data_IF_700062176960
#
_entry.id   IF_700062176960
#
_cell.length_a   1.000
_cell.length_b   1.000
_cell.length_c   1.000
_cell.angle_alpha   90.00
_cell.angle_beta   90.00
_cell.angle_gamma   90.00
#
_symmetry.space_group_name_H-M   'P 1'
#
loop_
_entity.id
_entity.type
_entity.pdbx_description
1 polymer ?
#
# COMPACT_ATOMS: atom_id res chain seq x y z
N UNK A 1 0.34 23.32 6.23
CA UNK A 1 1.57 22.68 5.56
C UNK A 1 2.99 23.73 5.58
N UNK A 2 2.93 25.49 6.44
CA UNK A 2 3.59 26.06 5.50
C UNK A 2 5.38 26.09 6.33
N UNK A 3 5.50 25.29 7.49
CA UNK A 3 6.28 25.26 8.39
C UNK A 3 7.47 24.22 8.04
N UNK A 4 6.51 23.50 7.26
CA UNK A 4 6.96 21.92 6.90
C UNK A 4 7.37 21.68 5.28
N UNK A 5 7.03 22.74 4.53
CA UNK A 5 7.21 23.09 2.87
C UNK A 5 8.25 23.78 2.61
N UNK A 6 8.31 24.11 2.24
CA UNK A 6 9.49 25.25 1.13
C UNK A 6 8.98 25.07 0.30
N UNK A 7 9.10 26.21 -0.86
CA UNK A 7 8.69 26.41 -2.25
C UNK A 7 9.99 25.64 -3.25
N UNK A 8 10.72 25.57 -2.55
CA UNK A 8 11.86 24.86 -3.77
C UNK A 8 11.74 23.20 -3.13
N UNK A 9 11.31 22.96 -2.44
CA UNK A 9 10.65 21.26 -2.55
C UNK A 9 10.15 20.60 -3.99
N UNK A 10 10.65 19.47 -4.32
CA UNK A 10 10.51 19.21 -5.33
C UNK A 10 9.59 17.60 -5.17
N UNK A 11 10.61 16.54 -3.93
CA UNK A 11 9.95 15.42 -3.63
C UNK A 11 9.69 15.50 -2.01
N UNK A 12 8.67 14.77 -1.84
CA UNK A 12 8.14 15.03 -0.09
C UNK A 12 8.48 13.06 -0.01
N UNK A 13 9.57 12.72 0.99
CA UNK A 13 9.65 11.35 1.50
C UNK A 13 8.94 11.10 2.63
N UNK A 14 7.97 10.29 3.26
CA UNK A 14 7.22 10.11 4.55
C UNK A 14 7.68 8.63 4.64
N UNK A 15 8.46 8.09 5.43
CA UNK A 15 8.91 7.13 5.90
C UNK A 15 8.17 6.59 7.29
N UNK A 16 7.03 5.29 6.97
CA UNK A 16 6.68 4.58 8.58
C UNK A 16 5.68 5.26 8.81
N UNK A 17 4.78 6.17 8.30
CA UNK A 17 3.26 6.54 8.61
C UNK A 17 2.55 5.32 9.24
N UNK A 18 2.74 5.04 10.15
CA UNK A 18 1.81 3.89 10.41
C UNK A 18 1.37 3.72 12.17
N UNK A 19 2.60 4.50 12.57
CA UNK A 19 2.44 4.07 14.08
C UNK A 19 1.51 4.85 15.07
N UNK A 20 1.02 6.49 14.24
CA UNK A 20 -0.12 6.95 14.94
C UNK A 20 -1.22 6.98 13.77
N UNK A 21 -2.46 6.43 13.62
CA UNK A 21 -3.57 6.58 12.71
C UNK A 21 -3.91 8.09 12.27
N UNK A 22 -3.00 8.85 13.02
CA UNK A 22 -3.25 10.21 12.65
C UNK A 22 -2.41 10.48 11.76
N UNK A 23 -0.85 10.18 11.36
CA UNK A 23 0.39 10.16 10.79
C UNK A 23 -0.53 10.36 9.05
N UNK A 24 -1.07 9.06 8.83
CA UNK A 24 -1.84 9.04 7.29
C UNK A 24 -2.62 9.68 6.77
N UNK A 25 -3.12 10.83 7.75
CA UNK A 25 -4.09 12.09 7.62
C UNK A 25 -3.19 13.25 7.45
N UNK A 26 -2.45 13.45 8.07
CA UNK A 26 -1.09 14.45 7.54
C UNK A 26 -0.35 13.91 6.07
N UNK A 27 -0.62 12.85 5.99
CA UNK A 27 0.41 12.45 4.65
C UNK A 27 -1.15 12.91 3.85
N UNK A 28 -2.07 13.11 3.78
CA UNK A 28 -2.98 13.17 2.84
C UNK A 28 -2.86 14.93 3.13
N UNK A 29 -3.13 15.23 3.91
CA UNK A 29 -2.64 16.82 3.77
C UNK A 29 -1.95 17.56 3.30
N UNK A 30 -0.40 16.84 3.59
CA UNK A 30 1.08 16.97 2.88
C UNK A 30 0.55 16.74 0.81
N UNK A 31 -0.47 15.89 0.97
CA UNK A 31 -0.41 15.58 -0.40
C UNK A 31 -1.67 16.51 -1.45
N UNK A 32 -2.45 16.90 -0.27
CA UNK A 32 -3.37 17.76 -1.27
C UNK A 32 -2.71 19.21 -1.01
N UNK A 33 -1.94 19.81 0.22
CA UNK A 33 -1.25 21.04 -0.30
C UNK A 33 -0.09 21.26 -0.87
N UNK A 34 0.64 20.13 -1.49
CA UNK A 34 2.06 20.44 -1.63
C UNK A 34 2.51 19.39 -2.91
N UNK A 35 1.57 18.67 -3.07
CA UNK A 35 1.44 17.87 -4.69
C UNK A 35 0.55 17.95 -5.60
N UNK A 36 -0.92 17.58 -5.26
CA UNK A 36 -2.21 18.23 -5.58
C UNK A 36 -1.89 19.41 -6.85
N UNK A 37 -1.76 18.96 -7.92
CA UNK A 37 -1.01 20.24 -9.23
C UNK A 37 -0.15 20.53 -9.23
N UNK A 38 0.87 20.12 -8.56
CA UNK A 38 2.01 20.44 -8.98
C UNK A 38 2.19 19.21 -9.62
N UNK A 39 4.22 19.57 -9.98
CA UNK A 39 5.04 18.76 -10.57
C UNK A 39 5.91 17.40 -9.52
N UNK A 40 5.46 17.96 -8.11
CA UNK A 40 6.05 17.12 -7.03
C UNK A 40 5.84 16.02 -6.86
N UNK A 41 6.05 15.60 -6.23
CA UNK A 41 6.49 13.98 -5.80
C UNK A 41 5.85 13.56 -3.89
N UNK A 42 5.45 12.53 -4.00
CA UNK A 42 4.90 11.95 -2.86
C UNK A 42 5.20 10.22 -2.81
N UNK A 43 6.10 9.87 -1.74
CA UNK A 43 6.87 8.70 -1.83
C UNK A 43 6.70 8.58 -0.30
N UNK A 44 5.63 7.22 -0.39
CA UNK A 44 5.74 6.29 0.83
C UNK A 44 6.40 5.18 1.63
N UNK A 45 6.84 5.27 2.64
CA UNK A 45 7.73 4.18 2.53
C UNK A 45 6.63 3.53 4.00
N UNK A 46 6.58 2.43 3.43
CA UNK A 46 6.08 1.22 4.74
C UNK A 46 4.77 2.07 5.39
N UNK A 47 4.14 2.50 5.03
CA UNK A 47 2.66 3.08 5.83
C UNK A 47 1.66 1.70 5.78
N UNK A 48 1.71 0.65 6.01
CA UNK A 48 1.09 -0.59 6.54
C UNK A 48 -0.18 -0.28 5.69
N UNK A 49 -0.57 0.50 4.62
CA UNK A 49 -1.79 0.34 4.01
C UNK A 49 -2.79 -0.39 3.59
N UNK A 50 -2.12 -1.54 3.71
CA UNK A 50 -3.22 -3.34 4.27
C UNK A 50 -4.06 -3.13 5.53
N UNK A 51 -4.00 -2.45 6.79
CA UNK A 51 -4.89 -1.99 7.57
C UNK A 51 -6.16 -1.32 6.87
N UNK A 52 -5.73 0.16 6.47
CA UNK A 52 -6.76 0.71 5.98
C UNK A 52 -7.54 0.43 4.68
N UNK A 53 -7.35 -0.58 3.79
CA UNK A 53 -7.55 -1.26 2.71
C UNK A 53 -8.28 -2.10 3.26
N UNK A 54 -8.30 -2.66 4.70
CA UNK A 54 -8.95 -4.14 4.24
C UNK A 54 -9.90 -4.08 5.67
N UNK A 55 -9.84 -2.51 6.29
CA UNK A 55 -11.07 -2.11 7.16
C UNK A 55 -11.03 -2.62 8.38
N UNK A 56 -9.12 -3.09 8.93
CA UNK A 56 -8.64 -3.01 10.15
C UNK A 56 -9.42 -1.90 11.14
N UNK A 57 -9.53 -0.81 10.62
CA UNK A 57 -10.04 0.33 11.31
C UNK A 57 -11.52 0.72 11.37
N UNK A 58 -12.58 0.27 12.15
CA UNK A 58 -14.02 0.05 11.49
C UNK A 58 -14.02 1.87 11.58
N UNK A 59 -14.90 1.73 9.98
CA UNK A 59 -15.40 3.66 9.77
C UNK A 59 -15.92 3.98 10.56
N UNK A 60 -17.02 3.79 11.65
CA UNK A 60 -17.71 4.24 12.42
C UNK A 60 -16.95 4.86 13.60
N UNK A 61 -15.97 4.33 13.80
CA UNK A 61 -15.03 4.78 14.64
C UNK A 61 -13.94 6.21 14.55
N UNK A 62 -13.40 5.60 12.89
CA UNK A 62 -12.33 6.46 12.08
C UNK A 62 -12.60 6.95 11.01
N UNK A 63 -13.59 7.46 10.92
CA UNK A 63 -14.24 7.82 9.60
C UNK A 63 -13.38 8.81 8.96
N UNK A 64 -12.18 9.54 9.20
CA UNK A 64 -11.02 10.24 8.80
C UNK A 64 -10.54 8.94 7.74
N UNK A 65 -10.13 8.32 8.40
CA UNK A 65 -9.32 7.12 7.91
C UNK A 65 -10.23 6.32 6.63
N UNK A 66 -11.12 5.73 7.18
CA UNK A 66 -11.77 5.01 6.23
C UNK A 66 -12.01 6.10 4.70
N UNK A 67 -11.92 7.28 4.64
CA UNK A 67 -11.82 8.30 3.93
C UNK A 67 -11.27 8.25 3.14
N UNK A 68 -9.47 7.61 3.33
CA UNK A 68 -8.34 7.42 2.86
C UNK A 68 -8.53 6.38 1.41
N UNK A 69 -9.60 5.30 1.99
CA UNK A 69 -9.71 4.61 0.88
C UNK A 69 -10.27 5.07 -0.55
N UNK A 70 -10.71 6.63 -0.54
CA UNK A 70 -11.50 7.00 -1.39
C UNK A 70 -11.16 8.38 -1.82
N UNK A 71 -9.93 8.62 -0.86
CA UNK A 71 -9.16 10.30 -1.57
C UNK A 71 -7.59 9.50 -2.52
N UNK A 72 -6.68 9.42 -0.72
CA UNK A 72 -5.37 9.57 -1.09
C UNK A 72 -5.05 8.31 -1.70
N UNK A 73 -5.84 6.91 -0.56
CA UNK A 73 -4.91 5.13 -1.62
C UNK A 73 -5.18 5.14 -3.03
N UNK A 74 -6.70 5.62 -4.00
CA UNK A 74 -6.93 5.09 -5.36
C UNK A 74 -5.68 6.06 -5.76
N UNK A 75 -5.30 7.34 -5.83
CA UNK A 75 -4.34 8.29 -6.90
C UNK A 75 -2.88 7.89 -6.61
N UNK A 76 -2.63 6.88 -5.76
CA UNK A 76 -1.09 5.98 -5.22
C UNK A 76 -0.99 5.25 -6.67
N UNK A 77 0.20 5.02 -6.77
CA UNK A 77 0.64 3.90 -7.59
C UNK A 77 2.01 2.96 -6.74
N UNK A 78 1.38 1.64 -6.46
CA UNK A 78 2.27 0.34 -5.61
C UNK A 78 3.38 0.15 -6.36
N UNK A 79 4.64 0.85 -6.08
CA UNK A 79 5.74 0.76 -6.73
C UNK A 79 6.42 -0.84 -6.40
N UNK A 80 6.48 -1.13 -4.83
CA UNK A 80 7.22 -1.90 -4.47
C UNK A 80 6.67 -2.60 -3.28
N UNK A 81 5.97 -3.69 -3.58
CA UNK A 81 5.05 -4.38 -2.06
C UNK A 81 5.31 -6.05 -1.66
N UNK A 82 5.45 -6.50 -1.06
CA UNK A 82 5.34 -7.59 0.02
C UNK A 82 4.97 -7.70 0.85
N UNK A 83 3.74 -9.12 0.78
CA UNK A 83 3.22 -9.17 1.78
C UNK A 83 3.12 -10.61 1.80
N UNK A 84 3.43 -11.55 3.28
CA UNK A 84 3.87 -13.05 3.42
C UNK A 84 2.44 -13.20 4.25
N UNK A 85 1.80 -14.61 3.27
CA UNK A 85 1.28 -15.34 3.79
C UNK A 85 1.93 -16.78 4.37
N UNK A 86 1.17 -16.52 6.14
CA UNK A 86 1.68 -18.19 6.54
C UNK A 86 0.61 -19.15 6.41
N UNK A 87 1.25 -20.47 7.04
CA UNK A 87 0.52 -21.71 6.75
C UNK A 87 1.03 -22.24 6.04
N UNK A 88 -0.16 -23.58 5.98
CA UNK A 88 0.09 -25.04 5.18
C UNK A 88 0.67 -24.59 3.35
N UNK A 89 -0.37 -23.63 2.85
CA UNK A 89 -0.33 -22.94 1.96
C UNK A 89 0.39 -21.95 1.51
N UNK A 90 1.16 -21.58 2.53
CA UNK A 90 1.96 -20.20 2.92
C UNK A 90 3.05 -19.65 0.99
N UNK A 91 2.81 -18.37 0.99
CA UNK A 91 3.37 -17.86 -0.30
C UNK A 91 3.13 -16.25 0.28
N UNK A 92 3.60 -15.79 -0.91
CA UNK A 92 4.39 -14.13 -0.89
C UNK A 92 3.49 -13.28 -2.05
N UNK A 93 2.21 -12.16 -1.50
CA UNK A 93 2.35 -11.56 -2.73
C UNK A 93 3.19 -9.96 -2.87
N UNK A 94 3.57 -10.20 -4.11
CA UNK A 94 4.63 -9.44 -4.60
C UNK A 94 4.35 -8.59 -5.77
N UNK A 95 4.96 -7.03 -5.70
CA UNK A 95 5.15 -6.28 -6.75
C UNK A 95 6.43 -5.42 -6.80
N UNK A 96 6.69 -5.56 -7.95
CA UNK A 96 7.98 -4.54 -8.59
C UNK A 96 7.41 -3.57 -9.90
N UNK A 97 6.98 -2.96 -9.66
CA UNK A 97 6.96 -1.33 -11.09
C UNK A 97 7.71 -1.66 -12.05
N UNK A 98 7.67 -1.33 -13.17
CA UNK A 98 6.60 -1.97 -13.85
C UNK A 98 6.04 -3.00 -13.86
N UNK A 99 6.65 -4.14 -12.94
CA UNK A 99 5.98 -5.40 -13.52
C UNK A 99 4.47 -5.43 -12.76
N UNK A 100 3.54 -6.74 -12.88
CA UNK A 100 2.64 -7.08 -12.49
C UNK A 100 2.86 -7.80 -10.48
N UNK A 101 1.21 -7.63 -10.80
CA UNK A 101 1.29 -8.54 -8.94
C UNK A 101 1.18 -9.83 -9.03
N UNK A 102 2.43 -10.40 -8.71
CA UNK A 102 2.65 -11.89 -8.25
C UNK A 102 2.34 -12.93 -7.17
N UNK A 103 1.52 -13.78 -6.75
CA UNK A 103 1.77 -14.66 -6.30
C UNK A 103 2.94 -15.57 -6.24
N UNK A 104 3.59 -15.45 -5.03
CA UNK A 104 4.63 -16.60 -5.23
C UNK A 104 4.54 -17.12 -4.44
N UNK A 105 5.57 -19.19 -4.51
CA UNK A 105 5.22 -19.98 -3.60
C UNK A 105 6.54 -20.12 -3.60
N UNK A 106 7.26 -21.26 -2.28
CA UNK A 106 8.82 -21.81 -2.04
C UNK A 106 8.67 -23.22 -1.93
N UNK A 107 9.21 -23.49 -3.02
CA UNK A 107 9.05 -25.06 -2.99
C UNK A 107 10.91 -25.29 -3.28
N UNK A 108 10.98 -25.83 -1.85
CA UNK A 108 12.57 -26.29 -1.64
C UNK A 108 13.03 -24.86 -1.31
N UNK A 109 14.28 -24.72 -2.03
CA UNK A 109 15.03 -23.94 -2.67
C UNK A 109 14.58 -23.08 -3.78
N UNK A 110 13.49 -22.80 -4.08
CA UNK A 110 13.00 -22.31 -5.31
C UNK A 110 11.79 -21.63 -4.91
N UNK A 111 11.65 -20.41 -5.65
CA UNK A 111 10.85 -19.60 -5.72
C UNK A 111 9.84 -19.58 -7.29
N UNK A 112 8.34 -20.38 -7.04
CA UNK A 112 7.89 -20.13 -7.85
C UNK A 112 6.37 -18.94 -8.17
N UNK A 113 6.16 -18.40 -9.52
CA UNK A 113 5.18 -17.66 -9.92
C UNK A 113 3.67 -18.80 -9.16
N UNK A 114 2.88 -18.84 -8.92
CA UNK A 114 1.97 -19.52 -8.96
C UNK A 114 0.21 -18.62 -9.52
N UNK A 115 0.80 -17.41 -9.48
CA UNK A 115 -0.49 -16.41 -10.40
C UNK A 115 0.08 -14.80 -10.39
N UNK A 116 -0.47 -14.37 -11.62
CA UNK A 116 -0.14 -13.03 -12.29
C UNK A 116 -1.51 -12.00 -12.71
N UNK A 117 -1.03 -10.94 -12.23
CA UNK A 117 -2.35 -10.09 -12.46
C UNK A 117 -2.09 -8.73 -12.64
N UNK A 118 -2.62 -7.76 -13.96
CA UNK A 118 -2.03 -6.03 -13.69
C UNK A 118 -3.12 -5.65 -12.74
N UNK A 119 -3.93 -5.78 -11.46
CA UNK A 119 -4.44 -5.48 -10.89
C UNK A 119 -4.10 -6.06 -9.38
N UNK A 120 -4.01 -5.32 -8.07
CA UNK A 120 -3.99 -5.76 -6.98
C UNK A 120 -4.86 -6.91 -6.62
N UNK A 121 -4.88 -7.81 -6.33
CA UNK A 121 -5.60 -8.75 -5.80
C UNK A 121 -6.08 -8.84 -4.15
N UNK A 122 -7.58 -8.54 -3.73
CA UNK A 122 -7.02 -8.38 -2.22
C UNK A 122 -6.29 -9.83 -1.60
N UNK A 123 -6.10 -9.62 0.01
CA UNK A 123 -5.91 -10.08 0.63
C UNK A 123 -6.29 -11.35 0.69
N UNK A 124 -7.67 -11.45 1.06
CA UNK A 124 -8.60 -12.44 1.19
C UNK A 124 -8.66 -13.46 -0.01
N UNK A 125 -8.26 -12.95 -1.65
CA UNK A 125 -8.13 -13.86 -2.55
C UNK A 125 -7.20 -14.67 -2.78
N UNK A 126 -6.28 -13.80 -2.59
CA UNK A 126 -4.78 -14.30 -2.64
C UNK A 126 -5.08 -15.76 -1.43
N UNK A 127 -5.16 -15.10 -0.05
CA UNK A 127 -4.91 -16.50 1.06
C UNK A 127 -6.14 -17.67 1.01
N UNK A 128 -7.43 -17.31 0.36
CA UNK A 128 -8.48 -18.21 0.22
C UNK A 128 -8.96 -18.68 -1.05
N UNK A 129 -8.31 -18.34 -2.25
CA UNK A 129 -9.11 -18.58 -3.48
C UNK A 129 -7.21 -18.92 -4.65
N UNK A 130 -6.50 -18.40 -4.60
CA UNK A 130 -5.00 -18.40 -5.62
C UNK A 130 -4.34 -19.26 -4.97
N UNK A 131 -3.68 -18.90 -3.26
CA UNK A 131 -2.86 -19.91 -2.58
C UNK A 131 -3.31 -21.21 -2.37
N UNK A 132 -4.79 -21.52 -2.19
CA UNK A 132 -4.74 -22.74 -1.73
C UNK A 132 -5.65 -23.74 -3.34
N UNK A 133 -5.27 -23.09 -4.64
CA UNK A 133 -5.33 -23.76 -5.70
C UNK A 133 -4.39 -24.39 -6.29
N UNK A 134 -2.72 -23.20 -6.17
CA UNK A 134 -1.99 -23.83 -6.14
C UNK A 134 -0.73 -24.78 -5.92
#
# INVERSE_FOLDING_TARGET
>A
MVDRVKPEDEVFLVAYPYFNVNEMLVVEELYKEAVLNTARKLIIFNGELDRIRSGYYPPFFYPKLAALNKTLLPVMETVYYIHNFKGRNGGRLFRCYPGPWKVLRSVGNKVICVHEQDNMPSLKEVALEILPSA
#
